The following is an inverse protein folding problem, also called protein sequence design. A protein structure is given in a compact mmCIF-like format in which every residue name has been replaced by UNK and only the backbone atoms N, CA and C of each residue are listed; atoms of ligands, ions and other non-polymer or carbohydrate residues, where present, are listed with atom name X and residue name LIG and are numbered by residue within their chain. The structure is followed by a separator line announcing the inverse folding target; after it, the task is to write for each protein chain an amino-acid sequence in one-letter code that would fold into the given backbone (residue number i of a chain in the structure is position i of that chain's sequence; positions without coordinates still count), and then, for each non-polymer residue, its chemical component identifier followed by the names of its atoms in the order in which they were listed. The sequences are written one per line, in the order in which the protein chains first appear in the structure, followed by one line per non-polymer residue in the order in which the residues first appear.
data_IF_839400627788
#
_entry.id   IF_839400627788
#
_cell.length_a   1.000
_cell.length_b   1.000
_cell.length_c   1.000
_cell.angle_alpha   90.00
_cell.angle_beta   90.00
_cell.angle_gamma   90.00
#
_symmetry.space_group_name_H-M   'P 1'
#
loop_
_entity.id
_entity.type
_entity.pdbx_description
1 polymer ?
#
# COMPACT_ATOMS: atom_id res chain seq x y z
N UNK A 1 -10.63 -20.03 23.03
CA UNK A 1 -10.01 -18.94 21.65
C UNK A 1 -8.88 -19.84 21.39
N UNK A 2 -8.65 -20.35 20.04
CA UNK A 2 -7.96 -21.26 19.91
C UNK A 2 -6.16 -20.27 19.60
N UNK A 3 -5.21 -20.81 20.06
CA UNK A 3 -4.07 -19.75 19.88
C UNK A 3 -3.70 -20.20 18.68
N UNK A 4 -4.39 -20.36 17.07
CA UNK A 4 -4.25 -19.63 16.13
C UNK A 4 -4.82 -18.55 15.70
N UNK A 5 -5.80 -18.15 16.57
CA UNK A 5 -6.19 -16.81 16.12
C UNK A 5 -5.67 -15.85 16.62
N UNK A 6 -4.54 -16.10 17.44
CA UNK A 6 -3.53 -14.53 17.82
C UNK A 6 -2.70 -14.51 16.63
N UNK A 7 -2.56 -15.53 16.15
CA UNK A 7 -1.69 -15.54 14.84
C UNK A 7 -1.91 -15.20 13.81
N UNK A 8 -3.40 -15.45 13.28
CA UNK A 8 -4.30 -14.76 12.52
C UNK A 8 -4.25 -12.92 12.22
N UNK A 9 -4.50 -12.70 13.81
CA UNK A 9 -4.48 -10.76 14.32
C UNK A 9 -3.60 -10.41 13.33
N UNK A 10 -2.05 -11.04 13.84
CA UNK A 10 -1.05 -10.07 13.28
C UNK A 10 -0.75 -10.13 12.07
N UNK A 11 -1.66 -10.59 11.27
CA UNK A 11 -1.56 -10.53 9.89
C UNK A 11 -2.34 -9.47 8.99
N UNK A 12 -3.34 -9.03 9.96
CA UNK A 12 -4.16 -7.67 9.36
C UNK A 12 -3.54 -6.55 9.12
N UNK A 13 -3.77 -5.67 8.23
CA UNK A 13 -3.11 -4.40 7.79
C UNK A 13 -3.38 -3.41 9.22
N UNK A 14 -3.01 -2.50 9.47
CA UNK A 14 -2.95 -1.74 10.10
C UNK A 14 -3.95 -0.10 9.46
N UNK A 15 -4.69 -0.24 9.37
CA UNK A 15 -5.71 1.17 8.90
C UNK A 15 -5.65 2.28 9.14
N UNK A 16 -5.58 3.64 8.81
CA UNK A 16 -5.98 4.99 9.09
C UNK A 16 -7.67 4.97 9.67
N UNK A 17 -7.23 5.76 10.51
CA UNK A 17 -8.78 5.93 11.19
C UNK A 17 -9.20 7.30 10.62
N UNK A 18 -8.21 7.99 10.50
CA UNK A 18 -8.40 9.05 10.02
C UNK A 18 -9.29 9.41 8.98
N UNK A 19 -8.40 8.75 7.53
CA UNK A 19 -8.83 8.67 6.32
C UNK A 19 -10.44 7.76 6.20
N UNK A 20 -10.95 6.55 6.89
CA UNK A 20 -11.67 5.69 6.63
C UNK A 20 -12.96 6.21 7.36
N UNK A 21 -12.77 7.45 8.30
CA UNK A 21 -13.62 8.19 9.15
C UNK A 21 -14.09 9.32 7.81
N UNK A 22 -12.97 9.77 7.02
CA UNK A 22 -13.71 10.57 6.17
C UNK A 22 -14.09 10.05 4.73
N UNK A 23 -13.85 8.72 4.70
CA UNK A 23 -13.97 8.34 3.07
C UNK A 23 -14.81 6.73 3.31
N UNK A 24 -15.81 6.46 2.58
CA UNK A 24 -16.85 5.21 3.50
C UNK A 24 -15.77 4.27 2.86
N UNK A 25 -15.70 2.78 3.74
CA UNK A 25 -14.90 2.10 3.46
C UNK A 25 -15.71 0.67 2.19
N UNK A 26 -16.86 0.72 2.54
CA UNK A 26 -18.09 -0.18 1.48
C UNK A 26 -17.66 0.16 0.17
N UNK A 27 -17.70 1.19 -0.16
CA UNK A 27 -17.51 2.03 -1.85
C UNK A 27 -16.35 1.52 -2.63
N UNK A 28 -16.65 1.09 -3.77
CA UNK A 28 -15.29 1.26 -5.17
C UNK A 28 -15.13 2.77 -4.87
N UNK A 29 -14.14 3.46 -4.66
CA UNK A 29 -13.17 4.48 -4.80
C UNK A 29 -12.29 4.50 -5.69
N UNK A 30 -11.77 5.56 -6.14
CA UNK A 30 -10.64 5.62 -6.80
C UNK A 30 -9.34 6.76 -5.98
N UNK A 31 -9.87 7.09 -5.38
CA UNK A 31 -9.29 8.32 -4.33
C UNK A 31 -7.80 6.83 -3.39
N UNK A 32 -6.82 7.15 -3.52
CA UNK A 32 -5.54 5.89 -2.39
C UNK A 32 -5.87 6.60 -1.27
N UNK A 33 -5.90 5.43 -0.70
CA UNK A 33 -6.43 5.29 1.01
C UNK A 33 -4.60 5.32 1.51
N UNK A 34 -4.41 6.26 2.23
CA UNK A 34 -3.41 7.13 3.43
C UNK A 34 -3.08 5.40 4.01
N UNK A 35 -1.63 4.96 3.34
CA UNK A 35 -0.93 3.57 3.98
C UNK A 35 0.17 4.56 4.49
N UNK A 36 0.60 3.07 5.34
CA UNK A 36 2.19 3.09 6.36
C UNK A 36 3.47 2.13 5.50
N UNK A 37 3.05 2.30 4.19
CA UNK A 37 4.05 1.83 3.10
C UNK A 37 5.72 2.43 2.77
N UNK A 38 6.53 2.42 2.35
CA UNK A 38 7.62 3.04 1.92
C UNK A 38 7.10 3.84 0.75
N UNK A 39 6.28 3.16 -0.04
CA UNK A 39 5.02 3.92 -1.19
C UNK A 39 4.07 4.74 -0.95
N UNK A 40 4.00 5.84 -1.50
CA UNK A 40 2.29 6.28 -1.73
C UNK A 40 1.94 5.71 -3.08
N UNK A 41 0.91 5.71 -3.75
CA UNK A 41 0.53 5.76 -4.99
C UNK A 41 0.69 7.31 -5.42
N UNK A 42 1.08 7.36 -6.58
CA UNK A 42 1.59 8.48 -7.39
C UNK A 42 0.30 8.49 -9.00
N UNK A 43 0.59 9.03 -9.89
CA UNK A 43 0.04 9.18 -10.98
C UNK A 43 -0.45 7.65 -11.44
N UNK A 44 -1.67 7.74 -12.06
CA UNK A 44 -2.43 6.69 -12.69
C UNK A 44 -3.37 7.22 -13.50
N UNK A 45 -3.77 5.93 -14.52
CA UNK A 45 -5.13 5.92 -15.24
C UNK A 45 -5.79 4.39 -15.13
N UNK A 46 -6.98 5.02 -14.93
CA UNK A 46 -7.94 3.91 -14.49
C UNK A 46 -7.44 2.30 -15.51
N UNK A 47 -7.40 1.15 -15.32
CA UNK A 47 -7.50 0.02 -16.02
C UNK A 47 -6.37 -0.09 -16.79
N UNK A 48 -5.42 1.07 -16.94
CA UNK A 48 -4.18 1.10 -17.86
C UNK A 48 -2.70 0.87 -16.82
N UNK A 49 -2.31 1.97 -16.09
CA UNK A 49 -1.26 1.89 -15.07
C UNK A 49 -1.66 2.35 -13.98
N UNK A 50 -0.54 2.12 -12.62
CA UNK A 50 -0.31 3.04 -11.08
C UNK A 50 1.07 3.06 -11.29
N UNK A 51 1.61 4.25 -10.95
CA UNK A 51 3.02 4.03 -10.37
C UNK A 51 2.30 4.41 -9.39
N UNK A 52 4.04 4.22 -7.92
CA UNK A 52 4.08 4.25 -6.45
C UNK A 52 5.24 4.71 -6.55
N UNK A 53 5.28 5.63 -5.73
CA UNK A 53 6.45 6.83 -5.70
C UNK A 53 7.12 6.41 -4.22
N UNK A 54 8.38 6.70 -3.69
CA UNK A 54 8.93 6.38 -2.93
C UNK A 54 8.52 7.91 -1.77
N UNK A 55 8.60 7.16 -0.74
CA UNK A 55 7.99 8.36 0.38
C UNK A 55 9.66 8.50 1.03
N UNK A 56 9.90 9.87 0.80
CA UNK A 56 11.35 9.87 1.67
C UNK A 56 11.37 9.97 2.63
N UNK A 57 10.55 10.50 4.04
CA UNK A 57 10.63 10.65 4.90
C UNK A 57 9.98 9.14 5.94
N UNK A 58 9.69 7.75 4.81
CA UNK A 58 9.40 6.84 5.34
C UNK A 58 9.84 6.02 6.69
N UNK A 59 8.90 6.17 8.01
CA UNK A 59 9.43 5.89 9.46
C UNK A 59 10.00 4.53 9.31
N UNK A 60 9.99 3.56 8.28
CA UNK A 60 10.73 2.61 8.81
C UNK A 60 11.37 2.20 7.62
N UNK A 61 12.32 3.03 7.12
CA UNK A 61 13.52 3.01 6.68
C UNK A 61 14.31 2.31 7.09
N UNK A 62 15.35 2.43 8.52
CA UNK A 62 16.12 2.11 9.30
C UNK A 62 16.03 0.92 10.13
N UNK A 63 14.59 0.51 10.27
CA UNK A 63 14.17 -0.99 10.82
C UNK A 63 15.31 -2.53 10.23
N UNK A 64 15.78 -3.07 11.11
CA UNK A 64 16.41 -4.20 10.51
C UNK A 64 15.23 -5.22 9.26
N UNK A 65 14.24 -5.39 9.67
CA UNK A 65 13.51 -5.79 8.35
C UNK A 65 12.96 -5.32 7.38
N UNK A 66 13.62 -4.03 6.48
CA UNK A 66 13.24 -3.66 6.03
C UNK A 66 14.62 -2.54 5.12
N UNK A 67 15.53 -3.23 5.74
CA UNK A 67 16.88 -3.03 5.05
C UNK A 67 17.13 -4.06 3.64
N UNK A 68 17.64 -3.16 2.91
CA UNK A 68 17.82 -3.74 1.37
C UNK A 68 16.26 -4.17 0.67
N UNK A 69 15.49 -3.54 1.43
CA UNK A 69 14.08 -3.11 0.54
C UNK A 69 13.64 -2.10 -0.20
N UNK A 70 12.73 -2.02 -0.60
CA UNK A 70 12.13 -0.43 -1.53
C UNK A 70 13.48 0.80 -1.99
N UNK A 71 14.04 -0.02 -3.36
CA UNK A 71 15.19 0.35 -3.43
C UNK A 71 14.88 1.51 -5.05
N UNK A 72 13.97 1.47 -5.49
CA UNK A 72 13.39 1.87 -6.38
C UNK A 72 12.78 3.33 -6.08
N UNK A 73 13.01 4.37 -6.79
CA UNK A 73 12.62 5.97 -6.30
C UNK A 73 11.07 6.03 -6.53
N UNK A 74 10.91 5.65 -7.94
CA UNK A 74 9.37 4.71 -8.61
C UNK A 74 8.89 3.45 -9.15
N UNK A 75 8.21 2.91 -9.10
CA UNK A 75 7.77 1.29 -9.39
C UNK A 75 6.40 1.55 -10.10
N UNK A 76 6.42 1.62 -11.65
CA UNK A 76 4.91 1.23 -12.60
C UNK A 76 4.39 0.40 -12.95
N UNK A 77 3.05 -0.20 -12.54
CA UNK A 77 2.71 -0.85 -12.96
C UNK A 77 1.88 -0.95 -13.99
N UNK A 78 1.67 -1.76 -15.07
CA UNK A 78 0.90 -1.11 -16.77
C UNK A 78 -0.07 -2.33 -16.85
N UNK A 79 -0.96 -2.15 -17.05
CA UNK A 79 -1.85 -3.35 -17.07
C UNK A 79 -1.94 -3.65 -18.37
N UNK A 80 -2.40 -4.75 -18.80
CA UNK A 80 -2.53 -5.62 -20.21
C UNK A 80 -3.39 -6.08 -20.03
N UNK A 81 -3.74 -6.42 -21.44
CA UNK A 81 -5.18 -6.90 -21.58
C UNK A 81 -5.02 -8.66 -21.65
N UNK A 82 -3.95 -8.80 -22.73
CA UNK A 82 -2.81 -9.75 -23.32
C UNK A 82 -1.94 -9.27 -23.26
N UNK A 83 -0.69 -10.82 -23.23
CA UNK A 83 0.60 -11.24 -23.07
C UNK A 83 1.20 -11.11 -24.14
N UNK A 84 0.90 -11.07 -25.42
CA UNK A 84 1.39 -10.81 -26.80
C UNK A 84 0.97 -9.56 -26.72
#
# INVERSE_FOLDING_TARGET
QSARTILNVVGFPILSKAFFTANPFDSSQLNPPLGSSAYKVGRWSAGAWIEYERVADYWGNDLPVNRGQNNFGRIRIEFYQDRT
#
